data_IF_016553907970
#
_entry.id   IF_016553907970
#
_cell.length_a   1.000
_cell.length_b   1.000
_cell.length_c   1.000
_cell.angle_alpha   90.00
_cell.angle_beta   90.00
_cell.angle_gamma   90.00
#
_symmetry.space_group_name_H-M   'P 1'
#
loop_
_entity.id
_entity.type
_entity.pdbx_description
1 polymer ?
#
# COMPACT_ATOMS: atom_id res chain seq x y z
N UNK A 1 9.71 -12.59 -10.86
CA UNK A 1 8.12 -12.06 -10.96
C UNK A 1 8.46 -10.99 -9.89
N UNK A 2 8.51 -10.61 -8.64
CA UNK A 2 8.83 -9.86 -7.81
C UNK A 2 9.51 -8.50 -8.28
N UNK A 3 10.44 -8.30 -9.03
CA UNK A 3 10.77 -7.29 -9.33
C UNK A 3 10.56 -6.60 -10.81
N UNK A 4 9.75 -7.52 -11.39
CA UNK A 4 8.98 -7.09 -12.52
C UNK A 4 7.79 -6.20 -12.48
N UNK A 5 7.01 -6.60 -11.02
CA UNK A 5 5.89 -5.96 -10.15
C UNK A 5 6.65 -4.09 -9.72
N UNK A 6 7.84 -4.70 -8.94
CA UNK A 6 8.62 -3.15 -8.92
C UNK A 6 8.59 -2.00 -9.96
N UNK A 7 9.51 -2.74 -11.01
CA UNK A 7 9.59 -1.84 -11.82
C UNK A 7 8.11 -1.30 -12.58
N UNK A 8 7.30 -1.99 -12.42
CA UNK A 8 5.84 -1.67 -13.15
C UNK A 8 5.20 -0.80 -12.42
N UNK A 9 4.90 -1.26 -11.28
CA UNK A 9 4.88 0.08 -9.75
C UNK A 9 5.87 1.62 -10.33
N UNK A 10 7.27 1.15 -10.66
CA UNK A 10 7.82 2.34 -10.55
C UNK A 10 7.31 2.93 -11.92
N UNK A 11 7.05 2.70 -12.91
CA UNK A 11 6.95 3.00 -14.23
C UNK A 11 5.41 3.53 -14.25
N UNK A 12 4.56 3.17 -13.62
CA UNK A 12 2.89 3.12 -13.46
C UNK A 12 3.26 4.40 -12.51
N UNK A 13 4.27 4.58 -11.37
CA UNK A 13 3.85 5.76 -10.27
C UNK A 13 4.11 7.19 -11.07
N UNK A 14 5.53 6.74 -11.88
CA UNK A 14 5.94 8.27 -12.17
C UNK A 14 5.11 8.51 -13.82
N UNK A 15 4.67 7.81 -14.68
CA UNK A 15 3.22 7.94 -15.84
C UNK A 15 2.07 8.31 -15.06
N UNK A 16 1.59 8.09 -14.26
CA UNK A 16 0.29 8.73 -12.86
C UNK A 16 0.71 10.34 -12.69
N UNK A 17 2.39 9.99 -12.18
CA UNK A 17 2.72 11.42 -11.29
C UNK A 17 2.99 12.84 -12.64
N UNK A 18 2.72 12.22 -13.69
CA UNK A 18 3.14 13.03 -15.06
C UNK A 18 1.63 13.54 -15.80
N UNK A 19 0.42 12.05 -15.17
CA UNK A 19 -0.77 12.65 -15.99
C UNK A 19 -2.42 12.77 -15.02
N UNK A 20 -1.21 12.60 -14.00
CA UNK A 20 -3.12 12.64 -13.12
C UNK A 20 -2.87 14.37 -12.42
N UNK A 21 -4.17 14.82 -12.60
CA UNK A 21 -4.74 16.15 -12.78
C UNK A 21 -3.82 16.58 -10.99
N UNK A 22 -3.32 17.58 -11.52
CA UNK A 22 -2.64 18.69 -10.04
C UNK A 22 -3.60 18.75 -8.93
N UNK A 23 -3.47 18.84 -7.77
CA UNK A 23 -4.13 18.74 -6.72
C UNK A 23 -5.29 17.81 -6.44
N UNK A 24 -5.37 16.66 -7.11
CA UNK A 24 -5.76 15.56 -6.91
C UNK A 24 -4.83 14.54 -5.82
N UNK A 25 -5.57 14.03 -4.93
CA UNK A 25 -4.66 12.77 -4.75
C UNK A 25 -4.87 11.47 -5.30
N UNK A 26 -3.13 11.62 -5.95
CA UNK A 26 -2.95 10.30 -6.83
C UNK A 26 -3.41 8.77 -5.50
N UNK A 27 -3.68 7.57 -6.71
CA UNK A 27 -3.78 6.39 -5.87
C UNK A 27 -2.19 5.88 -5.45
N UNK A 28 -2.46 5.04 -4.42
CA UNK A 28 -1.17 5.06 -4.10
C UNK A 28 -0.73 3.24 -4.82
N UNK A 29 0.30 3.18 -5.62
CA UNK A 29 1.05 1.82 -6.27
C UNK A 29 1.71 1.05 -5.53
N UNK A 30 2.35 1.67 -4.29
CA UNK A 30 2.94 1.24 -3.29
C UNK A 30 2.21 0.31 -2.52
N UNK A 31 0.92 0.78 -2.10
CA UNK A 31 0.17 -0.22 -1.28
C UNK A 31 -0.36 -1.51 -2.19
N UNK A 32 -0.37 -0.98 -2.90
CA UNK A 32 -1.17 -2.26 -3.71
C UNK A 32 -0.17 -3.18 -4.08
N UNK A 33 1.30 -2.62 -4.39
CA UNK A 33 2.59 -3.83 -4.41
C UNK A 33 3.27 -4.26 -2.89
N UNK A 34 3.16 -3.50 -1.90
CA UNK A 34 3.32 -4.21 -0.44
C UNK A 34 2.15 -5.17 -0.53
N UNK A 35 0.57 -4.97 -0.45
CA UNK A 35 -0.27 -6.05 -0.57
C UNK A 35 -0.40 -7.35 -1.40
N UNK A 36 0.39 -7.21 -2.71
CA UNK A 36 0.18 -8.24 -3.58
C UNK A 36 1.83 -8.98 -3.23
N UNK A 37 2.94 -8.36 -2.70
CA UNK A 37 4.23 -9.35 -1.71
C UNK A 37 3.48 -10.02 -0.60
N UNK A 38 2.61 -9.26 0.26
CA UNK A 38 2.00 -9.62 1.54
C UNK A 38 1.21 -11.20 1.17
N UNK A 39 0.69 -11.11 -0.04
CA UNK A 39 -0.49 -12.00 -0.39
C UNK A 39 0.55 -13.48 -0.89
N UNK A 40 1.79 -13.18 -1.39
CA UNK A 40 2.55 -13.58 -2.43
C UNK A 40 3.76 -14.40 -1.15
N UNK A 41 4.03 -13.97 0.01
CA UNK A 41 5.31 -13.88 0.51
C UNK A 41 4.91 -14.46 2.03
N UNK A 42 5.60 -15.51 2.82
CA UNK A 42 5.23 -15.43 4.44
C UNK A 42 5.71 -14.06 5.23
N UNK A 43 5.14 -14.11 6.54
CA UNK A 43 5.01 -12.42 6.81
C UNK A 43 6.58 -12.23 7.31
N UNK A 44 7.22 -13.05 7.68
CA UNK A 44 8.76 -12.52 7.81
C UNK A 44 9.24 -12.26 6.79
N UNK A 45 9.10 -12.27 5.46
CA UNK A 45 9.48 -12.16 4.29
C UNK A 45 9.10 -10.50 3.60
N UNK A 46 7.71 -11.07 4.02
CA UNK A 46 6.60 -9.61 3.15
C UNK A 46 6.52 -8.42 3.61
N UNK A 47 7.07 -8.12 5.38
CA UNK A 47 6.76 -7.33 6.30
C UNK A 47 8.40 -6.79 5.86
N UNK A 48 9.45 -7.26 5.95
CA UNK A 48 10.72 -6.49 5.67
C UNK A 48 10.36 -5.84 4.36
N UNK A 49 10.26 -6.35 3.16
CA UNK A 49 9.61 -5.93 1.62
C UNK A 49 8.95 -5.11 2.22
N UNK A 50 7.67 -4.68 2.35
CA UNK A 50 6.76 -3.77 2.34
C UNK A 50 7.48 -2.40 3.17
N UNK A 51 8.35 -2.65 4.22
CA UNK A 51 8.91 -1.46 4.86
C UNK A 51 10.16 -0.88 3.94
N UNK A 52 10.94 -1.80 3.19
CA UNK A 52 11.69 -1.66 2.18
C UNK A 52 10.99 -0.57 1.08
N UNK A 53 9.84 -1.09 0.22
CA UNK A 53 9.00 -0.63 -0.73
C UNK A 53 8.73 1.08 0.02
N UNK A 54 8.59 0.76 0.94
CA UNK A 54 8.13 2.51 2.03
C UNK A 54 9.22 3.06 1.51
N UNK A 55 10.62 2.81 2.26
CA UNK A 55 11.75 3.61 2.00
C UNK A 55 11.93 4.02 0.56
N UNK A 56 11.76 3.53 -0.39
CA UNK A 56 12.05 3.36 -1.74
C UNK A 56 10.78 4.67 -2.39
N UNK A 57 9.49 4.87 -1.78
CA UNK A 57 8.86 5.52 -2.09
C UNK A 57 8.95 6.72 -1.55
N UNK A 58 9.74 6.73 0.07
CA UNK A 58 9.97 7.86 0.76
C UNK A 58 11.49 8.92 -0.65
N UNK A 59 11.89 7.44 -0.64
CA UNK A 59 13.13 8.34 -1.37
C UNK A 59 12.91 9.06 -2.77
N UNK A 60 12.52 8.41 -3.43
CA UNK A 60 11.36 8.64 -4.67
C UNK A 60 10.47 9.83 -4.84
N UNK A 61 9.67 9.81 -3.83
CA UNK A 61 8.55 11.51 -3.52
C UNK A 61 9.85 12.65 -2.40
N UNK A 62 10.95 12.39 -2.99
CA UNK A 62 11.96 13.42 -1.42
C UNK A 62 11.02 13.54 -0.11
N UNK A 63 10.45 12.50 0.08
CA UNK A 63 9.95 12.48 1.04
C UNK A 63 10.65 12.14 2.77
N UNK A 64 10.20 12.24 4.03
CA UNK A 64 10.68 11.94 4.80
C UNK A 64 11.07 10.96 5.25
N UNK A 65 12.09 9.83 5.23
CA UNK A 65 12.71 8.45 5.14
C UNK A 65 11.70 8.00 6.37
N UNK A 66 10.86 7.12 6.33
CA UNK A 66 10.39 5.73 7.22
C UNK A 66 8.85 6.32 7.48
N UNK A 67 8.48 7.32 7.22
CA UNK A 67 6.96 7.65 6.93
C UNK A 67 6.38 6.70 6.18
N UNK A 68 6.65 6.68 5.05
CA UNK A 68 5.51 5.61 4.44
C UNK A 68 6.38 4.08 4.36
N UNK A 69 7.50 3.66 4.49
CA UNK A 69 7.67 2.42 5.40
C UNK A 69 7.11 1.99 6.40
N UNK A 70 6.76 3.18 7.39
CA UNK A 70 5.74 2.67 8.68
C UNK A 70 4.65 2.60 8.15
N UNK A 71 3.81 3.07 7.20
CA UNK A 71 2.86 3.13 6.76
C UNK A 71 2.70 1.80 6.00
N UNK A 72 3.59 1.74 4.75
CA UNK A 72 2.99 -0.06 4.63
C UNK A 72 3.78 -1.08 5.20
N UNK A 73 4.20 -0.97 6.15
CA UNK A 73 4.44 -2.35 7.19
C UNK A 73 3.40 -2.64 7.84
N UNK A 74 2.49 -1.39 8.67
CA UNK A 74 1.30 -1.20 9.06
C UNK A 74 0.56 -2.26 8.21
N UNK A 75 0.06 -1.44 6.88
CA UNK A 75 -0.85 -2.02 6.24
C UNK A 75 -0.87 -3.74 5.89
N UNK A 76 0.84 -3.94 6.17
CA UNK A 76 0.99 -5.25 5.42
C UNK A 76 0.84 -6.40 6.00
N UNK A 77 1.15 -5.70 7.84
CA UNK A 77 0.96 -6.28 9.00
C UNK A 77 -0.52 -6.75 9.39
N UNK A 78 -1.16 -5.58 9.03
CA UNK A 78 -2.94 -5.36 8.87
C UNK A 78 -3.59 -6.23 8.06
N UNK A 79 -2.82 -6.22 6.53
CA UNK A 79 -3.43 -7.62 5.85
C UNK A 79 -3.18 -8.79 6.10
N UNK A 80 -2.05 -9.11 6.56
CA UNK A 80 -1.83 -10.52 7.08
C UNK A 80 -2.79 -10.88 8.27
N UNK A 81 -2.88 -10.31 9.36
CA UNK A 81 -4.38 -10.23 10.16
C UNK A 81 -5.75 -10.64 9.59
N UNK A 82 -5.97 -9.72 8.85
CA UNK A 82 -7.28 -9.84 8.25
C UNK A 82 -6.90 -11.56 7.01
N UNK A 83 -6.16 -11.49 6.73
CA UNK A 83 -5.98 -12.51 5.92
C UNK A 83 -5.98 -14.36 6.53
N UNK A 84 -6.00 -13.97 7.78
CA UNK A 84 -6.18 -15.34 8.84
C UNK A 84 -7.13 -15.16 9.09
N UNK A 85 -8.23 -14.19 9.63
CA UNK A 85 -9.82 -14.35 9.84
C UNK A 85 -10.71 -14.73 7.81
N UNK A 86 -10.09 -14.31 6.97
CA UNK A 86 -10.94 -14.04 5.71
C UNK A 86 -10.65 -15.71 4.69
N UNK A 87 -11.85 -16.00 4.23
CA UNK A 87 -12.20 -17.17 3.63
C UNK A 87 -11.47 -16.52 2.13
N UNK A 88 -10.11 -16.92 1.73
CA UNK A 88 -9.48 -17.21 0.65
C UNK A 88 -10.20 -16.80 -0.90
N UNK A 89 -10.31 -15.57 -1.62
CA UNK A 89 -10.95 -15.92 -3.08
C UNK A 89 -11.75 -15.14 -3.01
N UNK A 90 -12.90 -14.58 -1.87
CA UNK A 90 -14.37 -14.15 -1.71
C UNK A 90 -13.57 -12.98 -2.10
N UNK A 91 -14.54 -11.97 -2.76
CA UNK A 91 -14.28 -10.91 -3.09
C UNK A 91 -14.71 -9.37 -2.14
N UNK A 92 -15.42 -9.89 -1.44
CA UNK A 92 -15.79 -9.08 -0.02
C UNK A 92 -14.53 -9.63 0.91
N UNK A 93 -14.15 -10.39 0.85
CA UNK A 93 -12.29 -10.34 2.00
C UNK A 93 -11.27 -9.56 1.14
N UNK A 94 -11.60 -9.72 -0.20
CA UNK A 94 -10.43 -8.54 -0.48
C UNK A 94 -10.80 -7.41 -0.47
N UNK A 95 -11.89 -6.54 -0.11
CA UNK A 95 -12.60 -5.68 -0.21
C UNK A 95 -12.19 -5.46 1.27
N UNK A 96 -12.58 -6.02 2.14
CA UNK A 96 -11.92 -5.51 3.62
C UNK A 96 -10.97 -5.70 4.08
N UNK A 97 -10.26 -6.83 3.73
CA UNK A 97 -8.76 -6.82 3.68
C UNK A 97 -8.02 -5.63 3.08
N UNK A 98 -8.23 -5.09 1.87
CA UNK A 98 -7.72 -3.66 1.66
C UNK A 98 -8.07 -2.62 2.46
N UNK A 99 -9.36 -2.58 2.94
CA UNK A 99 -10.17 -1.20 3.88
C UNK A 99 -8.97 -1.30 5.02
N UNK A 100 -8.76 -2.80 5.96
CA UNK A 100 -8.17 -2.83 7.15
C UNK A 100 -6.42 -2.77 6.89
N UNK A 101 -5.92 -2.58 5.85
CA UNK A 101 -4.38 -2.41 5.39
C UNK A 101 -4.43 -1.07 5.04
N UNK A 102 -5.58 -0.46 4.49
CA UNK A 102 -5.47 0.71 4.32
C UNK A 102 -5.77 2.18 5.64
N UNK A 103 -6.65 1.73 6.18
CA UNK A 103 -6.81 2.42 7.61
C UNK A 103 -5.10 2.00 8.53
N UNK A 104 -4.83 0.62 8.32
CA UNK A 104 -3.42 0.72 9.38
C UNK A 104 -2.32 1.21 8.53
N UNK A 105 -2.57 1.53 7.32
CA UNK A 105 -1.36 2.49 6.36
C UNK A 105 -0.98 3.68 6.96
N UNK A 106 -2.26 4.70 7.14
CA UNK A 106 -2.38 5.76 7.66
C UNK A 106 -2.14 6.01 9.09
N UNK A 107 -3.00 5.06 9.66
CA UNK A 107 -2.57 4.77 11.01
C UNK A 107 -0.94 4.68 11.24
N UNK A 108 -0.08 4.05 10.64
CA UNK A 108 1.08 3.91 10.91
C UNK A 108 1.93 5.13 10.66
N UNK A 109 1.28 5.77 9.26
CA UNK A 109 1.99 7.14 8.58
C UNK A 109 1.55 8.46 10.11
N UNK A 110 0.22 8.08 10.48
CA UNK A 110 0.26 9.40 11.62
C UNK A 110 1.06 8.95 12.67
N UNK A 111 0.82 7.80 13.04
CA UNK A 111 1.80 7.51 14.45
C UNK A 111 3.12 8.21 14.59
N UNK A 112 3.97 7.97 13.40
CA UNK A 112 5.30 8.15 13.00
C UNK A 112 5.14 9.90 12.91
N UNK A 113 4.29 10.64 12.23
CA UNK A 113 3.92 11.98 12.24
C UNK A 113 3.83 12.72 13.37
N UNK A 114 2.98 11.98 14.18
CA UNK A 114 2.88 12.88 15.73
C UNK A 114 4.31 12.19 16.23
N UNK A 115 4.71 11.06 16.50
CA UNK A 115 5.77 10.58 17.29
C UNK A 115 6.94 11.73 16.98
N UNK A 116 7.53 11.80 16.08
CA UNK A 116 8.17 12.85 15.17
C UNK A 116 8.00 14.30 15.25
N UNK A 117 6.97 14.59 15.72
CA UNK A 117 6.25 16.36 15.98
C UNK A 117 6.07 16.70 14.80
N UNK A 118 5.78 16.29 14.00
CA UNK A 118 6.03 16.49 12.47
C UNK A 118 4.88 17.46 11.92
N UNK A 119 4.62 18.66 11.12
CA UNK A 119 3.97 19.77 11.02
C UNK A 119 2.98 18.37 9.31
N UNK A 120 1.80 17.99 10.14
CA UNK A 120 1.04 17.53 9.10
C UNK A 120 0.99 18.42 7.77
N UNK A 121 0.76 17.83 6.90
CA UNK A 121 0.20 18.29 5.24
C UNK A 121 -1.35 18.63 5.78
N UNK A 122 -1.85 19.44 5.23
CA UNK A 122 -3.59 19.89 5.14
C UNK A 122 -4.06 18.98 4.83
N UNK A 123 -3.82 17.66 5.21
CA UNK A 123 -5.25 16.83 4.45
C UNK A 123 -6.71 16.79 5.18
N UNK A 124 -7.37 16.44 4.31
CA UNK A 124 -8.90 16.61 4.78
C UNK A 124 -9.08 15.11 4.44
N UNK A 125 -10.40 14.74 5.33
CA UNK A 125 -10.82 13.50 5.35
C UNK A 125 -11.35 12.54 3.75
N UNK A 126 -11.56 13.69 3.55
CA UNK A 126 -11.90 13.22 1.88
C UNK A 126 -10.43 13.20 0.85
N UNK A 127 -9.57 13.92 0.87
CA UNK A 127 -8.40 13.19 0.51
C UNK A 127 -7.99 12.08 0.97
N UNK A 128 -8.05 11.49 1.89
CA UNK A 128 -7.87 9.75 2.72
C UNK A 128 -8.77 8.84 1.59
N UNK A 129 -10.10 9.64 1.63
CA UNK A 129 -11.49 8.88 0.77
C UNK A 129 -11.21 8.69 -0.71
N UNK A 130 -10.66 9.17 -1.31
CA UNK A 130 -9.80 9.67 -2.65
C UNK A 130 -8.90 8.74 -3.01
N UNK A 131 -7.93 8.99 -1.84
CA UNK A 131 -6.66 8.05 -2.23
C UNK A 131 -7.17 6.24 -2.20
N UNK A 132 -7.65 5.99 -0.92
CA UNK A 132 -8.67 4.58 -1.26
C UNK A 132 -9.66 4.48 -2.16
N UNK A 133 -10.06 5.10 -2.42
CA UNK A 133 -11.20 5.29 -3.96
C UNK A 133 -10.31 4.85 -4.80
N UNK A 134 -9.55 5.80 -5.19
CA UNK A 134 -8.57 5.67 -6.57
C UNK A 134 -7.78 4.29 -6.74
N UNK A 135 -7.19 4.00 -5.23
CA UNK A 135 -6.11 3.23 -5.29
C UNK A 135 -7.12 1.72 -5.55
N UNK A 136 -8.07 1.78 -4.73
CA UNK A 136 -9.01 0.45 -4.97
C UNK A 136 -8.92 -0.09 -6.57
N UNK A 137 -9.42 0.08 -7.41
CA UNK A 137 -9.65 -0.30 -8.55
C UNK A 137 -7.75 -0.83 -8.83
N UNK A 138 -6.84 -0.59 -8.78
CA UNK A 138 -5.97 -1.75 -8.93
C UNK A 138 -5.35 -2.50 -7.87
N UNK A 139 -6.10 -2.64 -7.26
CA UNK A 139 -5.69 -3.24 -5.89
C UNK A 139 -6.99 -4.87 -6.07
N UNK A 140 -8.06 -4.08 -6.77
CA UNK A 140 -9.03 -5.68 -7.58
C UNK A 140 -8.41 -6.35 -8.68
N UNK A 141 -7.73 -5.17 -9.58
CA UNK A 141 -7.09 -5.96 -10.98
C UNK A 141 -6.08 -6.40 -10.48
N UNK A 142 -5.31 -6.09 -9.98
CA UNK A 142 -4.31 -6.68 -9.36
C UNK A 142 -4.50 -8.28 -8.49
N UNK A 143 -5.93 -8.38 -7.63
CA UNK A 143 -6.23 -9.23 -7.16
C UNK A 143 -6.50 -10.29 -8.30
N UNK A 144 -6.72 -9.87 -9.79
CA UNK A 144 -8.00 -10.69 -10.19
C UNK A 144 -6.70 -11.33 -11.19
N UNK A 145 -5.75 -10.73 -11.60
CA UNK A 145 -5.11 -11.16 -12.84
C UNK A 145 -3.32 -11.74 -12.27
N UNK A 146 -3.51 -11.16 -10.96
CA UNK A 146 -1.92 -12.02 -10.70
C UNK A 146 -2.40 -13.39 -9.49
N UNK A 147 -2.57 -14.58 -9.90
CA UNK A 147 -2.78 -15.63 -9.24
C UNK A 147 -1.90 -15.50 -8.38
N UNK A 148 -2.29 -16.11 -6.98
CA UNK A 148 -1.32 -16.49 -6.27
C UNK A 148 -0.84 -17.94 -6.18
N UNK A 149 0.83 -17.65 -6.71
CA UNK A 149 0.94 -18.86 -6.48
C UNK A 149 0.87 -19.20 -5.01
N UNK A 150 0.31 -20.64 -4.72
CA UNK A 150 -0.62 -21.06 -3.69
C UNK A 150 0.93 -22.13 -3.03
N UNK A 151 0.61 -21.67 -1.51
CA UNK A 151 0.72 -22.47 -0.37
C UNK A 151 2.05 -24.45 -0.72
N UNK A 152 2.65 -24.32 -0.58
CA UNK A 152 2.92 -25.53 0.59
C UNK A 152 1.80 -25.76 1.69
#
# INVERSE_FOLDING_TARGET
>A
MIWLLLFLTLFLSGLLGALWPAGLMAPDLFLVLALLYARSLPYYLGLPWAFFLGLVQDLLGYGLLGLHAVGLLSASYAFYAASRRLAPGETPGVLFSFLWAFLAKWGGYFLVAYWLRLELPPLSLLDLLLEGLFTLPFALLAWRFLSSPRRP
#
